data_IF_194960458018
#
_entry.id   IF_194960458018
#
_cell.length_a   1.000
_cell.length_b   1.000
_cell.length_c   1.000
_cell.angle_alpha   90.00
_cell.angle_beta   90.00
_cell.angle_gamma   90.00
#
_symmetry.space_group_name_H-M   'P 1'
#
loop_
_entity.id
_entity.type
_entity.pdbx_description
1 polymer ?
#
# COMPACT_ATOMS: atom_id res chain seq x y z
N UNK A 1 7.87 -2.02 18.17
CA UNK A 1 7.87 -2.37 16.90
C UNK A 1 7.08 -3.04 16.24
N UNK A 2 6.30 -2.23 14.87
CA UNK A 2 4.73 -3.19 13.91
C UNK A 2 5.87 -4.33 13.70
N UNK A 3 5.33 -5.41 13.72
CA UNK A 3 5.33 -6.80 13.00
C UNK A 3 5.36 -6.09 11.63
N UNK A 4 5.97 -6.05 10.66
CA UNK A 4 5.86 -5.52 9.37
C UNK A 4 5.86 -6.82 8.37
N UNK A 5 5.87 -7.98 8.60
CA UNK A 5 5.80 -9.40 7.80
C UNK A 5 4.35 -9.97 8.33
N UNK A 6 3.41 -9.47 9.30
CA UNK A 6 2.04 -9.53 9.64
C UNK A 6 0.88 -9.22 8.18
N UNK A 7 0.75 -10.93 8.40
CA UNK A 7 -0.72 -10.66 6.89
C UNK A 7 -1.61 -10.02 7.38
N UNK A 8 -2.22 -9.13 7.10
CA UNK A 8 -3.06 -8.44 7.72
C UNK A 8 -4.44 -8.08 6.41
N UNK A 9 -4.54 -8.94 5.29
CA UNK A 9 -5.71 -8.72 4.19
C UNK A 9 -5.73 -9.47 3.28
N UNK A 10 -6.16 -9.83 2.34
CA UNK A 10 -5.94 -10.41 1.00
C UNK A 10 -6.58 -9.61 0.34
N UNK A 11 -5.74 -9.38 -1.20
CA UNK A 11 -6.05 -9.23 -2.56
C UNK A 11 -7.29 -9.54 -3.32
N UNK A 12 -7.64 -9.02 -4.59
CA UNK A 12 -8.68 -9.78 -5.30
C UNK A 12 -8.43 -10.77 -5.58
N UNK A 13 -7.44 -11.20 -5.78
CA UNK A 13 -7.12 -12.98 -6.43
C UNK A 13 -6.91 -13.76 -4.91
N UNK A 14 -6.96 -13.38 -3.95
CA UNK A 14 -7.16 -14.28 -2.77
C UNK A 14 -5.24 -14.43 -2.46
N UNK A 15 -3.98 -13.55 -2.60
CA UNK A 15 -3.07 -13.48 -1.93
C UNK A 15 -2.82 -12.35 -1.04
N UNK A 16 -2.26 -12.99 -0.35
CA UNK A 16 -2.04 -12.63 0.87
C UNK A 16 -1.66 -11.14 1.08
N UNK A 17 -1.82 -9.84 1.44
CA UNK A 17 -1.43 -8.46 1.76
C UNK A 17 -0.75 -8.54 3.20
N UNK A 18 0.67 -8.00 3.31
CA UNK A 18 1.34 -7.95 4.77
C UNK A 18 1.48 -6.51 4.27
N UNK A 19 1.46 -5.79 5.98
CA UNK A 19 1.41 -4.64 6.22
C UNK A 19 2.85 -3.81 5.90
N UNK A 20 3.74 -4.53 5.35
CA UNK A 20 4.80 -4.07 4.69
C UNK A 20 4.60 -4.32 2.96
N UNK A 21 3.23 -4.60 2.69
CA UNK A 21 3.29 -4.78 0.82
C UNK A 21 3.42 -3.52 0.22
N UNK A 22 3.57 -3.45 -1.18
CA UNK A 22 3.37 -2.45 -2.16
C UNK A 22 1.85 -3.01 -2.92
N UNK A 23 0.74 -2.63 -2.32
CA UNK A 23 -0.41 -2.43 -2.74
C UNK A 23 -0.84 -1.62 -3.99
N UNK A 24 -1.73 -2.29 -4.53
CA UNK A 24 -2.22 -1.41 -6.00
C UNK A 24 -4.01 -1.55 -5.75
N UNK A 25 -4.40 -0.23 -5.84
CA UNK A 25 -5.85 -0.09 -5.72
C UNK A 25 -6.19 0.58 -7.41
N UNK A 26 -6.80 -0.95 -7.77
CA UNK A 26 -7.06 -0.64 -9.25
C UNK A 26 -8.18 0.52 -9.56
N UNK A 27 -9.10 0.71 -8.87
CA UNK A 27 -10.13 2.04 -8.53
C UNK A 27 -9.48 3.59 -8.78
N UNK A 28 -8.62 3.57 -7.82
CA UNK A 28 -7.56 4.75 -7.66
C UNK A 28 -6.91 4.98 -8.48
N UNK A 29 -6.63 3.83 -9.36
CA UNK A 29 -4.92 3.67 -9.77
C UNK A 29 -3.73 4.31 -8.74
N UNK A 30 -3.80 3.42 -7.68
CA UNK A 30 -2.80 3.90 -6.98
C UNK A 30 -2.07 2.95 -5.69
N UNK A 31 -0.94 3.40 -5.78
CA UNK A 31 0.40 2.70 -5.35
C UNK A 31 0.03 2.60 -4.17
N UNK A 32 0.43 2.13 -2.91
CA UNK A 32 0.68 2.21 -1.94
C UNK A 32 1.10 1.28 -0.55
N UNK A 33 1.67 1.59 0.28
CA UNK A 33 1.95 0.33 1.17
C UNK A 33 0.90 0.63 2.67
N UNK A 34 0.29 -0.08 3.22
CA UNK A 34 -0.90 0.22 4.08
C UNK A 34 -0.20 0.56 5.40
N UNK A 35 -1.17 1.35 5.55
CA UNK A 35 -0.95 2.09 7.05
C UNK A 35 -2.12 1.91 8.13
N UNK A 36 -1.17 1.16 9.74
CA UNK A 36 -1.91 0.85 10.65
C UNK A 36 -2.90 2.36 11.32
N UNK A 37 -4.00 2.36 11.54
CA UNK A 37 -4.43 3.75 12.32
C UNK A 37 -5.74 2.73 13.35
N UNK A 38 -5.82 2.85 14.54
CA UNK A 38 -6.21 2.56 15.33
C UNK A 38 -6.77 0.97 15.25
N UNK A 39 -5.46 -0.03 14.85
CA UNK A 39 -5.90 -1.17 15.01
C UNK A 39 -6.37 -1.91 13.45
N UNK A 40 -6.41 -1.20 12.53
CA UNK A 40 -7.40 -1.23 11.03
C UNK A 40 -6.50 -0.73 10.09
N UNK A 41 -6.01 -1.60 9.09
CA UNK A 41 -5.14 -1.68 7.91
C UNK A 41 -6.16 -0.84 6.97
N UNK A 42 -5.27 0.12 6.20
CA UNK A 42 -5.92 0.95 4.99
C UNK A 42 -4.65 1.61 4.44
N UNK A 43 -5.22 2.75 3.15
CA UNK A 43 -4.26 3.68 3.07
C UNK A 43 -4.21 5.15 3.24
N UNK A 44 -3.77 5.91 3.70
CA UNK A 44 -3.42 6.82 4.08
C UNK A 44 -2.69 7.99 3.60
N UNK A 45 -3.78 8.76 2.72
CA UNK A 45 -3.79 9.81 1.74
C UNK A 45 -4.17 11.06 1.87
N UNK A 46 -2.79 12.32 1.64
CA UNK A 46 -3.52 13.32 2.30
C UNK A 46 -4.12 13.83 3.62
N UNK A 47 -3.81 12.89 4.37
CA UNK A 47 -4.49 12.40 6.30
C UNK A 47 -5.87 12.01 5.52
N UNK A 48 -5.94 11.45 4.90
CA UNK A 48 -7.48 10.97 5.10
C UNK A 48 -7.09 9.34 5.25
N UNK A 49 -7.83 8.91 5.76
CA UNK A 49 -7.77 7.22 6.11
C UNK A 49 -8.70 6.00 5.48
N UNK A 50 -8.14 5.45 4.62
CA UNK A 50 -9.63 4.78 3.31
C UNK A 50 -8.64 3.13 4.41
N UNK A 51 -10.05 2.48 4.72
CA UNK A 51 -9.65 0.90 4.56
C UNK A 51 -9.45 0.11 3.44
N UNK A 52 -8.78 -1.00 4.17
CA UNK A 52 -8.32 -1.72 3.03
C UNK A 52 -10.02 -2.57 2.24
N UNK A 53 -9.99 -2.49 0.99
CA UNK A 53 -10.99 -2.73 0.34
C UNK A 53 -10.17 -4.13 -0.64
N UNK A 54 -10.49 -5.50 -0.20
CA UNK A 54 -10.05 -6.65 -0.81
C UNK A 54 -10.12 -6.43 -2.28
N UNK A 55 -10.91 -6.26 -2.60
CA UNK A 55 -11.96 -7.05 -4.32
C UNK A 55 -10.95 -5.70 -4.78
N UNK A 56 -10.63 -3.98 -4.76
CA UNK A 56 -10.34 -3.67 -5.35
C UNK A 56 -8.29 -3.73 -5.20
N UNK A 57 -7.95 -4.46 -4.79
CA UNK A 57 -6.60 -4.23 -4.45
C UNK A 57 -5.80 -5.74 -5.14
N UNK A 58 -4.82 -5.20 -5.91
CA UNK A 58 -3.36 -6.46 -6.52
C UNK A 58 -2.46 -5.73 -5.56
N UNK A 59 -1.86 -7.28 -5.28
CA UNK A 59 -0.75 -6.81 -4.30
C UNK A 59 0.90 -7.34 -5.63
N UNK A 60 1.08 -6.32 -5.71
CA UNK A 60 2.43 -5.54 -6.78
C UNK A 60 4.06 -6.14 -5.92
N UNK A 61 4.18 -6.19 -4.80
CA UNK A 61 5.00 -6.59 -3.91
C UNK A 61 5.16 -6.62 -2.33
N UNK A 62 4.93 -8.39 -1.93
CA UNK A 62 5.22 -8.29 -0.80
C UNK A 62 6.55 -8.36 0.04
N UNK A 63 6.79 -8.00 0.95
CA UNK A 63 8.09 -7.33 1.64
C UNK A 63 8.72 -6.15 1.08
N UNK A 64 8.07 -5.45 0.59
CA UNK A 64 8.50 -4.14 0.26
C UNK A 64 8.92 -2.90 1.12
N UNK A 65 9.60 -2.23 0.63
CA UNK A 65 10.15 -0.89 1.68
C UNK A 65 9.74 0.37 0.64
N UNK A 66 9.47 1.71 1.41
CA UNK A 66 9.17 2.92 1.03
C UNK A 66 9.97 3.41 -0.05
N UNK A 67 11.30 2.85 -0.20
CA UNK A 67 12.38 2.90 -1.86
C UNK A 67 12.25 2.34 -2.80
N UNK A 68 11.41 0.95 -2.57
CA UNK A 68 10.76 0.13 -3.73
C UNK A 68 9.42 0.88 -4.15
N UNK A 69 8.94 1.61 -3.14
CA UNK A 69 7.62 2.49 -4.04
C UNK A 69 8.22 3.56 -4.47
N UNK A 70 9.16 4.38 -3.92
CA UNK A 70 9.60 5.25 -4.70
C UNK A 70 10.29 4.71 -5.79
N UNK A 71 10.80 3.99 -6.47
CA UNK A 71 11.68 3.03 -7.27
C UNK A 71 10.71 3.13 -8.46
N UNK A 72 9.20 2.51 -8.25
CA UNK A 72 8.36 2.55 -9.12
C UNK A 72 8.03 3.66 -9.63
N UNK A 73 7.31 4.56 -8.97
CA UNK A 73 7.38 5.96 -9.00
C UNK A 73 8.03 6.86 -10.38
N UNK A 74 9.72 6.32 -9.85
CA UNK A 74 10.90 7.00 -10.26
C UNK A 74 11.06 6.30 -11.83
N UNK A 75 9.95 4.64 -12.33
CA UNK A 75 10.36 4.24 -13.51
C UNK A 75 9.16 4.10 -14.19
N UNK A 76 8.05 4.74 -13.68
CA UNK A 76 6.87 4.74 -14.01
C UNK A 76 6.60 6.34 -14.43
N UNK A 77 7.48 7.23 -14.90
CA UNK A 77 6.92 8.53 -15.72
C UNK A 77 6.08 8.98 -16.26
N UNK A 78 5.43 7.56 -17.07
CA UNK A 78 4.33 8.37 -18.43
C UNK A 78 3.00 8.07 -17.64
N UNK A 79 3.26 7.11 -16.65
CA UNK A 79 1.93 6.96 -15.86
C UNK A 79 1.07 7.53 -15.22
N UNK A 80 -0.65 8.01 -15.07
CA UNK A 80 -1.38 8.70 -14.67
C UNK A 80 -1.59 8.04 -13.00
N UNK A 81 -0.81 7.09 -12.83
CA UNK A 81 -0.77 6.12 -11.20
C UNK A 81 -0.61 7.40 -10.50
N UNK A 82 -1.23 7.32 -9.39
CA UNK A 82 -0.73 8.19 -7.58
C UNK A 82 0.10 6.57 -7.27
N UNK A 83 1.18 7.65 -6.68
CA UNK A 83 2.20 6.88 -5.82
C UNK A 83 2.35 7.45 -4.56
N UNK A 84 1.78 6.30 -3.55
CA UNK A 84 1.64 7.58 -1.82
C UNK A 84 3.05 7.28 -1.24
N UNK A 85 3.98 8.13 -1.52
CA UNK A 85 5.52 8.23 -1.11
C UNK A 85 5.29 9.02 -0.32
N UNK A 86 4.11 10.10 0.05
CA UNK A 86 4.68 11.37 1.24
C UNK A 86 4.25 10.91 2.27
N UNK A 87 3.67 9.53 2.81
CA UNK A 87 3.66 9.06 4.52
C UNK A 87 4.73 9.31 5.17
N UNK A 88 4.97 10.01 6.41
CA UNK A 88 5.85 9.89 7.11
C UNK A 88 5.76 8.35 8.21
N UNK A 89 6.20 7.60 7.49
CA UNK A 89 6.02 6.32 8.08
C UNK A 89 6.96 6.02 9.13
N UNK A 90 7.02 6.95 10.26
CA UNK A 90 7.46 6.35 11.47
C UNK A 90 6.36 7.18 12.58
N UNK A 91 5.90 6.20 12.73
CA UNK A 91 5.66 6.20 14.11
C UNK A 91 5.53 4.66 15.09
#
# INVERSE_FOLDING_TARGET
>A
MLNKKKRISFDRNGKSIYADSIVHDEEADEYFIPTEKNGLYGDEVLRDFYLLEPKKLTVIRSHASMDDLKRMMKKDKNSGAVYNVGGNFNV
#
